data_IF_238900534435
#
_entry.id   IF_238900534435
#
_cell.length_a   1.000
_cell.length_b   1.000
_cell.length_c   1.000
_cell.angle_alpha   90.00
_cell.angle_beta   90.00
_cell.angle_gamma   90.00
#
_symmetry.space_group_name_H-M   'P 1'
#
loop_
_entity.id
_entity.type
_entity.pdbx_description
1 polymer ?
#
# COMPACT_ATOMS: atom_id res chain seq x y z
N UNK A 1 5.77 20.36 5.21
CA UNK A 1 6.26 19.31 4.61
C UNK A 1 5.08 18.10 3.76
N UNK A 2 5.52 18.35 2.50
CA UNK A 2 4.70 17.29 1.72
C UNK A 2 4.59 16.17 2.05
N UNK A 3 3.22 15.33 2.31
CA UNK A 3 3.39 14.41 2.73
C UNK A 3 2.34 13.88 1.39
N UNK A 4 3.26 12.41 0.61
CA UNK A 4 1.65 11.31 0.05
C UNK A 4 1.50 9.92 0.75
N UNK A 5 0.07 9.77 0.55
CA UNK A 5 -0.24 8.42 1.23
C UNK A 5 -0.37 7.51 0.10
N UNK A 6 0.04 6.33 0.10
CA UNK A 6 -0.51 5.58 -0.84
C UNK A 6 -1.44 4.78 -0.58
N UNK A 7 -2.44 4.30 -1.22
CA UNK A 7 -3.33 2.69 -0.81
C UNK A 7 -3.21 1.58 -1.52
N UNK A 8 -3.33 0.30 -0.73
CA UNK A 8 -3.46 -0.56 -1.75
C UNK A 8 -4.44 -1.21 -2.49
N UNK A 9 -4.52 -2.66 -2.49
CA UNK A 9 -5.38 -3.20 -3.78
C UNK A 9 -6.37 -4.38 -2.73
N UNK A 10 -7.84 -3.94 -2.78
CA UNK A 10 -8.61 -3.72 -3.68
C UNK A 10 -8.93 -2.02 -3.28
N UNK A 11 -7.93 -0.86 -2.58
CA UNK A 11 -8.25 0.22 -1.85
C UNK A 11 -8.60 1.38 -2.69
N UNK A 12 -9.06 2.42 -2.04
CA UNK A 12 -9.09 3.43 -2.87
C UNK A 12 -8.39 4.44 -2.01
N UNK A 13 -8.51 5.66 -2.11
CA UNK A 13 -7.60 6.86 -1.20
C UNK A 13 -8.87 7.45 -0.03
N UNK A 14 -9.84 6.84 -0.37
CA UNK A 14 -11.27 6.88 1.14
C UNK A 14 -10.37 6.28 2.74
N UNK A 15 -9.51 5.10 2.14
CA UNK A 15 -8.81 4.20 3.64
C UNK A 15 -8.50 5.42 3.76
N UNK A 16 -7.40 6.09 4.18
CA UNK A 16 -7.10 6.84 4.64
C UNK A 16 -7.62 8.52 5.21
N UNK A 17 -8.93 8.14 4.98
CA UNK A 17 -9.75 9.14 5.59
C UNK A 17 -9.27 8.87 6.65
N UNK A 18 -9.58 8.37 7.92
CA UNK A 18 -9.37 8.14 9.52
C UNK A 18 -8.23 8.46 10.04
N UNK A 19 -6.77 8.51 9.47
CA UNK A 19 -5.96 9.05 9.44
C UNK A 19 -5.68 10.65 9.47
N UNK A 20 -6.44 11.09 8.02
CA UNK A 20 -5.99 12.32 7.83
C UNK A 20 -6.87 13.47 8.96
N UNK A 21 -8.28 12.79 9.42
CA UNK A 21 -9.35 13.38 10.41
C UNK A 21 -8.54 13.31 11.71
N UNK A 22 -7.57 12.43 11.67
CA UNK A 22 -6.93 12.20 13.19
C UNK A 22 -5.38 13.09 13.28
N UNK A 23 -4.59 13.67 11.82
CA UNK A 23 -3.57 14.24 11.94
C UNK A 23 -3.53 15.74 12.02
N UNK A 24 -4.87 15.96 12.00
CA UNK A 24 -5.49 17.37 12.25
C UNK A 24 -4.98 18.55 10.57
N UNK A 25 -5.77 19.74 10.84
CA UNK A 25 -5.64 20.48 9.73
C UNK A 25 -4.62 21.08 9.34
N UNK A 26 -3.25 21.72 10.19
CA UNK A 26 -2.39 21.68 10.16
C UNK A 26 -1.39 21.01 8.95
N UNK A 27 -1.31 19.66 9.53
CA UNK A 27 -0.84 19.04 9.10
C UNK A 27 -1.32 18.37 7.44
N UNK A 28 -2.74 17.94 8.02
CA UNK A 28 -3.38 16.99 6.24
C UNK A 28 -3.71 18.50 5.16
N UNK A 29 -3.46 19.56 5.77
CA UNK A 29 -2.91 20.50 4.43
C UNK A 29 -2.15 20.53 3.63
N UNK A 30 -0.71 19.68 4.14
CA UNK A 30 0.32 19.38 3.39
C UNK A 30 -0.10 17.58 3.08
N UNK A 31 -0.47 16.98 3.22
CA UNK A 31 -1.29 15.69 2.42
C UNK A 31 -2.14 15.57 1.41
N UNK A 32 -1.71 14.49 0.63
CA UNK A 32 -1.66 14.80 -0.81
C UNK A 32 -2.02 12.46 -0.70
N UNK A 33 -3.32 12.22 -1.22
CA UNK A 33 -3.97 10.89 -1.22
C UNK A 33 -4.42 10.71 -2.65
N UNK A 34 -3.05 10.60 -3.50
CA UNK A 34 -3.65 10.33 -4.91
C UNK A 34 -4.29 9.08 -5.45
N UNK A 35 -5.22 8.95 -5.83
CA UNK A 35 -5.98 7.68 -6.41
C UNK A 35 -4.99 7.00 -7.57
N UNK A 36 -4.36 5.74 -6.84
CA UNK A 36 -3.92 5.08 -8.21
C UNK A 36 -4.69 4.73 -9.87
N UNK A 37 -3.95 4.52 -10.92
CA UNK A 37 -4.49 4.81 -11.87
C UNK A 37 -5.03 3.46 -12.06
N UNK A 38 -6.51 3.66 -12.76
CA UNK A 38 -7.19 2.38 -12.46
C UNK A 38 -8.54 2.34 -11.37
N UNK A 39 -8.21 3.00 -9.84
CA UNK A 39 -8.70 2.93 -8.64
C UNK A 39 -9.16 4.48 -8.62
N UNK A 40 -10.12 4.45 -9.07
CA UNK A 40 -10.99 5.84 -8.89
C UNK A 40 -10.31 6.57 -9.99
N UNK A 41 -9.36 6.69 -10.86
CA UNK A 41 -8.65 7.21 -11.33
C UNK A 41 -8.65 6.95 -12.79
N UNK A 42 -9.03 7.68 -13.74
CA UNK A 42 -8.39 7.19 -15.27
C UNK A 42 -7.04 6.45 -15.64
N UNK A 43 -7.08 5.31 -16.27
CA UNK A 43 -6.27 4.48 -16.64
C UNK A 43 -5.11 6.07 -17.35
N UNK A 44 -4.01 6.22 -17.38
CA UNK A 44 -3.40 7.26 -18.90
C UNK A 44 -3.03 6.52 -19.51
N UNK A 45 -3.18 7.42 -20.97
CA UNK A 45 -2.91 6.46 -22.50
C UNK A 45 -1.71 5.61 -22.18
N UNK A 46 -1.53 4.60 -22.45
CA UNK A 46 -0.28 4.08 -22.76
C UNK A 46 0.25 3.71 -21.00
N UNK A 47 -0.30 3.20 -20.32
CA UNK A 47 0.21 2.84 -18.87
C UNK A 47 -0.97 1.83 -18.78
N UNK A 48 0.34 0.49 -18.64
CA UNK A 48 -0.41 -0.83 -18.80
C UNK A 48 -0.73 -1.69 -17.23
N UNK A 49 -0.42 -0.36 -16.59
CA UNK A 49 -0.83 -0.98 -14.95
C UNK A 49 0.00 -1.88 -14.00
N UNK A 50 1.15 -2.73 -14.73
CA UNK A 50 2.50 -3.00 -13.95
C UNK A 50 2.40 -2.50 -13.17
N UNK A 51 3.41 -3.26 -11.88
CA UNK A 51 4.34 -2.59 -10.50
C UNK A 51 4.92 -1.59 -10.95
N UNK A 52 6.08 -1.98 -12.17
CA UNK A 52 7.01 -0.83 -13.19
C UNK A 52 6.11 0.42 -13.13
N UNK A 53 4.97 0.72 -14.09
CA UNK A 53 4.13 1.62 -14.12
C UNK A 53 3.82 2.60 -12.81
N UNK A 54 3.19 1.38 -12.15
CA UNK A 54 2.66 2.44 -10.70
C UNK A 54 4.00 2.97 -9.88
N UNK A 55 5.59 2.45 -9.79
CA UNK A 55 6.42 2.61 -9.47
C UNK A 55 6.78 4.07 -10.05
N UNK A 56 7.21 4.28 -11.55
CA UNK A 56 7.45 5.27 -12.87
C UNK A 56 6.29 6.48 -12.41
N UNK A 57 5.17 5.85 -11.88
CA UNK A 57 3.90 7.09 -11.75
C UNK A 57 3.69 7.89 -10.39
N UNK A 58 3.92 7.15 -9.20
CA UNK A 58 4.39 7.51 -7.68
C UNK A 58 6.34 8.40 -7.94
N UNK A 59 6.58 7.89 -8.39
CA UNK A 59 8.11 9.20 -8.33
C UNK A 59 7.67 10.41 -9.48
N UNK A 60 7.00 10.13 -10.69
CA UNK A 60 6.33 11.50 -10.93
C UNK A 60 5.98 12.32 -9.94
N UNK A 61 4.48 11.60 -9.28
CA UNK A 61 4.39 12.20 -7.90
C UNK A 61 5.15 13.17 -7.07
N UNK A 62 6.47 12.47 -6.57
CA UNK A 62 7.65 12.68 -5.71
C UNK A 62 8.22 14.12 -6.42
N UNK A 63 8.51 13.50 -8.04
CA UNK A 63 9.30 15.07 -8.75
C UNK A 63 8.40 16.07 -8.69
N UNK A 64 6.80 16.06 -9.26
CA UNK A 64 6.35 17.19 -8.36
C UNK A 64 5.57 18.28 -7.93
N UNK A 65 6.28 17.25 -6.71
CA UNK A 65 6.48 18.08 -4.99
C UNK A 65 7.35 18.73 -5.34
N UNK A 66 8.67 18.74 -6.60
CA UNK A 66 9.77 19.94 -5.61
C UNK A 66 10.73 19.81 -4.77
N UNK A 67 10.19 19.55 -3.24
CA UNK A 67 11.04 19.08 -2.57
C UNK A 67 10.97 17.49 -1.89
N UNK A 68 11.87 17.10 -0.75
CA UNK A 68 11.97 15.52 -0.47
C UNK A 68 10.45 15.66 0.21
N UNK A 69 9.74 14.41 0.06
CA UNK A 69 8.50 14.31 0.27
C UNK A 69 8.39 12.97 1.93
N UNK A 70 7.32 13.22 2.14
CA UNK A 70 7.58 12.15 3.23
C UNK A 70 6.74 11.06 2.73
N UNK A 71 6.72 9.78 2.65
CA UNK A 71 5.79 8.47 2.21
C UNK A 71 5.09 7.93 3.10
N UNK A 72 3.90 7.58 3.26
CA UNK A 72 3.41 6.61 3.47
C UNK A 72 2.48 5.47 2.63
N UNK A 73 2.62 4.27 2.75
CA UNK A 73 2.08 3.23 2.09
C UNK A 73 1.40 2.08 2.88
N UNK A 74 0.22 1.46 2.13
CA UNK A 74 -0.46 0.42 2.83
C UNK A 74 -0.53 -0.74 1.84
N UNK A 75 -0.32 -1.77 1.99
CA UNK A 75 -0.33 -3.25 1.17
C UNK A 75 0.34 -2.49 -0.24
N UNK A 76 -0.33 -3.12 -1.28
CA UNK A 76 0.75 -2.51 -2.63
C UNK A 76 1.25 -0.79 -2.23
N UNK A 77 0.59 -0.13 -2.10
CA UNK A 77 1.09 1.50 -1.49
C UNK A 77 2.47 0.84 -1.15
N UNK A 78 2.45 0.12 -0.11
CA UNK A 78 3.70 -0.17 0.94
C UNK A 78 4.77 -0.29 -0.27
N UNK A 79 4.55 -1.62 -1.02
CA UNK A 79 5.37 -2.14 -1.40
C UNK A 79 5.95 -1.49 -2.82
N UNK A 80 4.94 -0.26 -3.54
CA UNK A 80 5.19 1.24 -4.08
C UNK A 80 6.60 2.10 -3.30
N UNK A 81 5.78 2.75 -2.36
CA UNK A 81 6.60 3.41 -1.50
C UNK A 81 8.28 2.97 -0.95
N UNK A 82 8.15 1.61 -0.72
CA UNK A 82 9.79 1.00 -0.47
C UNK A 82 10.58 0.66 -2.09
N UNK A 83 9.78 0.32 -3.17
CA UNK A 83 10.52 0.53 -4.05
C UNK A 83 11.08 1.83 -4.74
N UNK A 84 9.78 2.79 -4.85
CA UNK A 84 10.47 4.05 -5.25
C UNK A 84 11.09 4.67 -4.26
N UNK A 85 11.48 4.90 -2.83
CA UNK A 85 11.99 4.96 -2.22
C UNK A 85 13.80 4.41 -2.66
N UNK A 86 13.80 3.01 -2.46
CA UNK A 86 15.01 2.72 -3.14
C UNK A 86 15.43 3.38 -4.00
N UNK A 87 14.36 3.56 -5.09
CA UNK A 87 15.48 3.64 -6.24
C UNK A 87 15.61 5.40 -6.34
N UNK A 88 14.46 6.24 -5.17
CA UNK A 88 15.15 7.59 -5.50
C UNK A 88 14.94 8.76 -3.81
N UNK A 89 16.00 7.95 -3.38
CA UNK A 89 15.53 8.15 -1.73
C UNK A 89 16.33 9.84 -1.94
N UNK A 90 16.75 10.43 -3.28
CA UNK A 90 17.36 12.11 -3.22
C UNK A 90 15.77 12.75 -2.78
N UNK A 91 14.46 11.85 -3.44
CA UNK A 91 13.13 12.83 -3.28
C UNK A 91 12.40 12.16 -1.65
N UNK A 92 13.35 11.14 -1.13
CA UNK A 92 12.38 11.08 0.18
C UNK A 92 13.09 11.30 1.48
N UNK A 93 11.92 12.31 2.07
CA UNK A 93 12.94 12.53 3.57
C UNK A 93 12.52 11.83 4.72
N UNK A 94 11.46 11.04 4.46
CA UNK A 94 10.91 10.01 5.39
C UNK A 94 10.04 8.83 4.74
N UNK A 95 10.08 7.56 5.32
CA UNK A 95 9.16 6.60 4.82
C UNK A 95 8.15 5.67 5.99
N UNK A 96 7.26 5.27 5.67
CA UNK A 96 6.19 4.99 6.44
C UNK A 96 5.74 3.69 5.96
N UNK A 97 5.26 2.29 6.21
CA UNK A 97 4.94 1.03 5.62
C UNK A 97 3.75 0.23 6.23
N UNK A 98 2.90 0.06 5.88
CA UNK A 98 2.23 -0.98 6.62
C UNK A 98 1.78 -2.30 5.85
N UNK A 99 1.50 -3.53 6.58
CA UNK A 99 0.87 -4.87 6.02
C UNK A 99 1.59 -5.09 4.45
N UNK A 100 2.26 -4.67 3.85
CA UNK A 100 3.40 -5.84 2.52
C UNK A 100 4.67 -5.08 2.66
N UNK A 101 5.20 -6.04 2.17
CA UNK A 101 6.99 -5.67 2.33
C UNK A 101 7.51 -6.46 1.21
N UNK A 102 8.20 -6.06 0.24
CA UNK A 102 9.63 -6.70 -0.68
C UNK A 102 10.13 -7.31 0.42
N UNK A 103 9.44 -9.03 0.43
CA UNK A 103 10.70 -9.95 1.11
C UNK A 103 10.48 -11.46 0.72
N UNK A 104 12.37 -11.25 1.12
CA UNK A 104 12.77 -12.90 -0.36
C UNK A 104 12.09 -14.17 0.15
N UNK A 105 11.38 -14.53 1.38
CA UNK A 105 10.75 -15.49 1.93
C UNK A 105 9.07 -15.45 1.60
N UNK A 106 8.52 -14.77 1.38
CA UNK A 106 7.17 -13.82 1.01
C UNK A 106 6.62 -14.74 0.04
N UNK A 107 5.61 -15.52 0.10
CA UNK A 107 4.28 -16.50 -0.82
C UNK A 107 3.60 -15.72 -0.74
N UNK A 108 3.43 -15.65 -2.39
CA UNK A 108 2.07 -14.88 -2.51
C UNK A 108 0.62 -15.98 -1.88
N UNK A 109 -0.14 -15.25 -1.14
CA UNK A 109 -1.41 -15.72 -0.81
C UNK A 109 -2.51 -16.15 -2.05
N UNK A 110 -3.07 -17.15 -1.53
CA UNK A 110 -4.33 -17.54 -2.34
C UNK A 110 -4.89 -16.77 -3.80
N UNK A 111 -5.37 -15.99 -2.79
CA UNK A 111 -6.18 -14.84 -3.80
C UNK A 111 -5.31 -14.30 -4.98
N UNK A 112 -3.94 -13.71 -4.82
CA UNK A 112 -3.26 -13.29 -5.59
C UNK A 112 -2.69 -14.17 -6.49
N UNK A 113 -2.59 -15.77 -6.29
CA UNK A 113 -2.20 -16.54 -7.03
C UNK A 113 -3.07 -16.56 -8.33
N UNK A 114 -4.62 -16.58 -8.02
CA UNK A 114 -5.49 -16.71 -8.47
C UNK A 114 -5.65 -15.74 -9.57
N UNK A 115 -5.45 -14.51 -9.04
CA UNK A 115 -5.20 -13.54 -9.92
C UNK A 115 -4.15 -13.36 -11.17
N UNK A 116 -3.15 -14.01 -10.63
CA UNK A 116 -1.42 -14.22 -11.15
C UNK A 116 -1.98 -15.25 -12.48
N UNK A 117 -3.11 -16.01 -12.54
CA UNK A 117 -2.76 -17.22 -13.55
C UNK A 117 -4.17 -16.89 -13.93
N UNK A 118 -3.72 -16.55 -15.74
CA UNK A 118 -4.69 -16.24 -16.90
C UNK A 118 -5.58 -16.92 -16.89
N UNK A 119 -6.75 -16.39 -17.09
CA UNK A 119 -8.39 -16.63 -17.57
C UNK A 119 -9.04 -17.11 -15.91
N UNK A 120 -8.23 -17.81 -15.28
CA UNK A 120 -8.81 -18.07 -13.84
C UNK A 120 -9.24 -16.43 -13.07
N UNK A 121 -7.98 -16.02 -13.17
CA UNK A 121 -8.31 -14.02 -12.43
C UNK A 121 -9.47 -13.61 -13.15
N UNK A 122 -9.14 -13.96 -14.73
CA UNK A 122 -10.91 -12.87 -15.32
C UNK A 122 -11.92 -13.54 -14.74
N UNK A 123 -12.07 -14.81 -14.17
CA UNK A 123 -13.45 -15.63 -14.31
C UNK A 123 -13.48 -14.94 -12.20
N UNK A 124 -12.73 -15.00 -11.60
CA UNK A 124 -12.52 -14.66 -10.04
C UNK A 124 -13.30 -13.11 -10.40
N UNK A 125 -12.99 -12.39 -10.79
CA UNK A 125 -12.77 -11.37 -11.20
C UNK A 125 -14.55 -10.90 -11.23
N UNK A 126 -14.66 -11.77 -12.39
CA UNK A 126 -16.17 -11.85 -12.92
C UNK A 126 -17.27 -12.62 -12.01
N UNK A 127 -17.07 -13.27 -11.09
CA UNK A 127 -17.99 -14.09 -10.36
C UNK A 127 -17.97 -13.10 -8.97
N UNK A 128 -17.28 -11.92 -8.84
CA UNK A 128 -16.63 -11.24 -7.41
C UNK A 128 -17.78 -10.11 -7.13
N UNK A 129 -18.65 -10.43 -7.03
CA UNK A 129 -19.75 -9.19 -7.05
C UNK A 129 -19.44 -8.12 -5.74
N UNK A 130 -20.47 -7.12 -5.61
CA UNK A 130 -19.99 -6.09 -4.77
C UNK A 130 -19.97 -6.48 -2.97
N UNK A 131 -21.02 -7.09 -3.31
CA UNK A 131 -21.45 -7.43 -1.37
C UNK A 131 -20.68 -8.66 -0.88
N UNK A 132 -19.83 -9.70 -1.96
CA UNK A 132 -18.91 -10.56 -2.10
C UNK A 132 -17.93 -9.77 -1.63
N UNK A 133 -17.99 -8.91 -2.33
CA UNK A 133 -16.12 -8.18 -1.64
C UNK A 133 -16.11 -7.82 -0.54
N UNK A 134 -17.33 -6.67 -0.12
CA UNK A 134 -17.21 -5.96 0.75
C UNK A 134 -17.31 -7.09 2.24
N UNK A 135 -18.01 -7.96 2.01
CA UNK A 135 -17.85 -8.80 2.87
C UNK A 135 -16.57 -9.97 3.24
N UNK A 136 -15.82 -10.18 2.23
CA UNK A 136 -14.61 -10.42 2.69
C UNK A 136 -13.64 -9.55 2.95
N UNK A 137 -13.70 -8.30 2.33
CA UNK A 137 -13.06 -7.07 3.08
C UNK A 137 -13.26 -6.97 4.53
N UNK A 138 -14.49 -6.73 5.10
CA UNK A 138 -15.05 -6.72 6.19
C UNK A 138 -14.56 -8.32 7.01
N UNK A 139 -14.42 -9.42 6.67
CA UNK A 139 -13.66 -10.13 7.03
C UNK A 139 -12.36 -10.79 7.58
N UNK A 140 -11.45 -9.38 6.69
CA UNK A 140 -9.83 -9.54 6.93
C UNK A 140 -9.75 -8.42 7.60
N UNK A 141 -10.81 -7.75 8.24
CA UNK A 141 -10.84 -6.44 9.67
C UNK A 141 -10.81 -4.95 8.93
N UNK A 142 -11.54 -4.82 7.58
CA UNK A 142 -11.96 -3.49 7.37
C UNK A 142 -12.99 -3.12 7.92
N UNK A 143 -12.98 -1.85 8.38
CA UNK A 143 -14.25 -1.39 8.81
C UNK A 143 -15.27 -1.69 7.45
N UNK A 144 -16.78 -1.95 7.92
CA UNK A 144 -17.81 -2.31 7.44
C UNK A 144 -18.10 -1.38 6.54
N UNK A 145 -18.00 -0.01 6.72
CA UNK A 145 -18.82 1.38 5.90
C UNK A 145 -17.36 1.29 5.06
N UNK A 146 -16.46 1.51 5.52
CA UNK A 146 -15.24 1.25 4.34
C UNK A 146 -15.36 0.37 3.15
N UNK A 147 -15.39 -0.97 3.85
CA UNK A 147 -15.30 -2.15 3.00
C UNK A 147 -16.79 -2.27 1.81
N UNK A 148 -18.32 -1.17 2.79
CA UNK A 148 -18.70 -1.04 1.40
C UNK A 148 -18.61 -0.04 0.24
N UNK A 149 -18.04 1.07 0.70
CA UNK A 149 -17.41 2.23 0.39
C UNK A 149 -16.38 1.58 -1.03
N UNK A 150 -15.50 0.60 -0.89
CA UNK A 150 -14.23 0.24 -1.37
C UNK A 150 -15.10 -0.72 -3.03
N UNK A 151 -15.67 -1.49 -1.87
CA UNK A 151 -16.94 -2.33 -3.08
C UNK A 151 -17.55 -1.91 -3.99
N UNK A 152 -17.94 -0.56 -3.74
CA UNK A 152 -18.94 0.13 -4.85
C UNK A 152 -17.90 0.78 -5.68
N UNK A 153 -16.96 0.79 -5.50
CA UNK A 153 -15.61 1.16 -6.67
C UNK A 153 -15.27 0.21 -7.64
N UNK A 154 -15.66 -1.04 -7.35
CA UNK A 154 -15.12 -2.45 -7.81
C UNK A 154 -16.02 -2.47 -9.63
N UNK A 155 -14.78 -1.71 -10.33
CA UNK A 155 -14.95 -1.41 -11.53
C UNK A 155 -14.70 -2.37 -12.49
N UNK A 156 -14.92 -2.27 -14.10
CA UNK A 156 -14.14 -2.91 -14.54
C UNK A 156 -12.78 -2.59 -14.94
N UNK A 157 -12.68 -1.02 -14.76
CA UNK A 157 -11.03 -0.79 -14.78
C UNK A 157 -10.50 -1.18 -13.71
N UNK A 158 -10.91 -1.35 -12.38
CA UNK A 158 -9.88 -1.71 -11.36
C UNK A 158 -9.66 -3.05 -11.22
N UNK A 159 -10.75 -3.81 -11.91
CA UNK A 159 -10.61 -5.39 -12.22
C UNK A 159 -9.46 -5.78 -12.78
N UNK A 160 -8.95 -4.96 -14.14
CA UNK A 160 -8.21 -5.13 -15.05
C UNK A 160 -7.09 -4.82 -14.60
N UNK A 161 -6.91 -3.56 -13.79
CA UNK A 161 -5.89 -3.26 -13.29
C UNK A 161 -4.95 -3.78 -12.59
N UNK A 162 -5.79 -4.47 -11.34
CA UNK A 162 -5.76 -5.36 -10.57
C UNK A 162 -4.60 -6.51 -10.91
N UNK A 163 -5.46 -7.17 -11.60
CA UNK A 163 -4.54 -8.66 -12.72
C UNK A 163 -3.76 -8.23 -13.53
N UNK A 164 -3.29 -6.70 -14.07
CA UNK A 164 -2.06 -6.32 -14.57
C UNK A 164 -0.84 -6.46 -13.59
N UNK A 165 -1.24 -5.69 -12.34
CA UNK A 165 -0.46 -5.73 -11.43
C UNK A 165 0.26 -6.69 -10.98
N UNK A 166 -0.75 -7.43 -10.55
CA UNK A 166 -0.30 -8.99 -9.67
C UNK A 166 0.91 -9.78 -10.46
N UNK A 167 -0.19 -9.97 -12.05
CA UNK A 167 0.76 -10.62 -12.95
C UNK A 167 2.26 -10.04 -13.40
N UNK A 168 2.42 -8.60 -13.05
CA UNK A 168 3.78 -8.18 -13.21
C UNK A 168 4.68 -8.50 -12.25
N UNK A 169 3.75 -9.00 -11.23
CA UNK A 169 4.63 -8.70 -9.85
C UNK A 169 4.84 -10.23 -8.97
N UNK A 170 4.56 -11.78 -10.15
CA UNK A 170 4.94 -12.84 -9.70
C UNK A 170 6.57 -13.26 -8.70
N UNK A 171 7.40 -12.46 -9.20
CA UNK A 171 9.13 -12.66 -8.55
C UNK A 171 9.25 -11.25 -8.17
N UNK A 172 8.31 -10.65 -7.59
CA UNK A 172 8.72 -9.19 -7.24
C UNK A 172 9.47 -9.08 -5.95
N UNK A 173 9.77 -10.31 -4.85
CA UNK A 173 10.38 -10.29 -3.61
C UNK A 173 11.90 -10.61 -4.44
N UNK A 174 12.15 -11.56 -5.57
CA UNK A 174 13.67 -11.13 -6.07
C UNK A 174 14.27 -10.33 -6.79
N UNK A 175 12.85 -9.83 -7.59
CA UNK A 175 13.42 -8.38 -8.34
C UNK A 175 13.58 -7.04 -7.53
N UNK A 176 13.06 -6.64 -6.43
CA UNK A 176 13.22 -5.76 -5.62
C UNK A 176 13.88 -6.02 -4.58
N UNK A 177 13.94 -6.73 -4.09
CA UNK A 177 14.88 -7.06 -2.72
C UNK A 177 16.48 -6.62 -2.51
N UNK A 178 17.23 -6.94 -3.73
CA UNK A 178 18.20 -6.49 -4.16
C UNK A 178 19.01 -4.89 -3.59
N UNK A 179 17.77 -3.92 -3.59
CA UNK A 179 17.81 -2.74 -3.89
C UNK A 179 17.76 -1.84 -2.26
N UNK A 180 17.28 -2.79 -1.65
CA UNK A 180 17.06 -2.60 0.19
C UNK A 180 17.88 -1.65 0.47
N UNK A 181 19.06 -2.05 0.76
CA UNK A 181 20.34 -1.14 0.62
C UNK A 181 20.06 0.29 0.49
N UNK A 182 19.67 0.35 -0.23
CA UNK A 182 19.33 1.82 -0.62
C UNK A 182 18.37 2.91 -0.05
N UNK A 183 17.48 2.27 0.71
CA UNK A 183 16.60 2.58 1.55
C UNK A 183 17.15 4.29 2.50
N UNK A 184 16.39 5.02 1.87
CA UNK A 184 16.78 6.16 3.17
C UNK A 184 16.61 5.80 4.48
N UNK A 185 17.40 6.20 5.81
CA UNK A 185 17.40 5.50 6.76
C UNK A 185 16.57 5.79 7.93
N UNK A 186 15.20 7.00 7.26
CA UNK A 186 14.18 7.27 8.27
C UNK A 186 13.27 6.69 7.52
N UNK A 187 12.64 5.10 8.32
CA UNK A 187 11.63 4.08 8.03
C UNK A 187 11.15 3.88 9.18
N UNK A 188 9.81 3.82 9.10
CA UNK A 188 8.94 3.06 10.21
C UNK A 188 8.20 1.88 9.06
N UNK A 189 7.95 0.82 10.17
CA UNK A 189 7.02 -0.21 9.87
C UNK A 189 5.43 -0.35 10.78
N UNK A 190 4.64 -0.18 10.40
CA UNK A 190 3.57 -0.74 11.14
C UNK A 190 2.76 -2.01 11.11
N UNK A 191 2.27 -2.27 11.69
CA UNK A 191 1.84 -3.96 11.29
C UNK A 191 0.70 -4.31 12.20
N UNK A 192 -0.19 -5.15 11.46
CA UNK A 192 -1.17 -5.47 12.61
C UNK A 192 -1.05 -6.97 12.40
N UNK A 193 -0.86 -7.76 13.22
CA UNK A 193 -0.55 -8.82 13.79
C UNK A 193 -0.93 -10.27 13.42
N UNK A 194 -2.81 -9.87 13.39
CA UNK A 194 -3.81 -10.90 12.79
C UNK A 194 -3.58 -11.13 11.50
N UNK A 195 -2.92 -10.34 10.05
CA UNK A 195 -2.90 -10.06 8.43
C UNK A 195 -3.15 -11.00 8.53
N UNK A 196 -4.54 -11.83 7.87
CA UNK A 196 -4.64 -13.03 7.00
C UNK A 196 -3.64 -13.21 5.27
N UNK A 197 -3.14 -12.31 5.28
CA UNK A 197 -2.40 -12.05 3.63
C UNK A 197 -1.15 -11.74 3.63
N UNK A 198 -0.35 -11.30 4.70
CA UNK A 198 0.89 -11.22 4.98
C UNK A 198 1.29 -11.58 6.31
N UNK A 199 1.90 -12.50 7.30
CA UNK A 199 2.04 -12.90 8.29
C UNK A 199 3.30 -11.92 8.42
N UNK A 200 2.64 -11.84 10.12
CA UNK A 200 4.05 -10.51 10.88
C UNK A 200 5.75 -10.69 10.71
N UNK A 201 5.80 -11.98 10.55
CA UNK A 201 7.31 -12.57 10.34
C UNK A 201 7.65 -12.01 9.21
N UNK A 202 6.87 -11.54 7.68
CA UNK A 202 7.10 -10.91 7.28
C UNK A 202 8.09 -9.46 7.36
N UNK A 203 7.07 -8.53 8.13
CA UNK A 203 8.22 -7.38 8.64
C UNK A 203 9.09 -7.51 9.46
N UNK A 204 9.37 -8.59 10.59
CA UNK A 204 10.40 -8.95 11.52
C UNK A 204 11.54 -9.13 10.62
N UNK A 205 11.50 -9.80 9.70
CA UNK A 205 12.65 -10.35 8.68
C UNK A 205 13.51 -8.89 7.76
N UNK A 206 12.56 -8.27 7.46
CA UNK A 206 12.62 -6.89 6.53
C UNK A 206 13.00 -5.99 7.51
N UNK A 207 12.31 -5.68 8.47
CA UNK A 207 12.85 -4.72 9.35
C UNK A 207 14.53 -4.84 10.02
N UNK A 208 14.60 -6.27 10.35
CA UNK A 208 16.07 -7.12 10.59
C UNK A 208 16.91 -6.69 9.59
N UNK A 209 16.15 -7.10 8.41
CA UNK A 209 17.64 -7.13 7.21
C UNK A 209 17.73 -5.21 6.95
N UNK A 210 16.72 -4.51 7.15
CA UNK A 210 16.82 -2.80 6.91
C UNK A 210 17.08 -2.09 7.75
N UNK A 211 17.52 -2.61 9.05
CA UNK A 211 17.54 -2.19 10.59
C UNK A 211 16.02 -0.68 10.55
N UNK A 212 15.00 -0.99 10.33
CA UNK A 212 13.95 -0.26 10.24
C UNK A 212 13.11 -0.44 11.51
N UNK A 213 12.42 0.67 12.92
CA UNK A 213 11.56 0.31 13.65
C UNK A 213 10.35 -0.20 13.07
N UNK A 214 9.94 -1.30 13.78
CA UNK A 214 8.92 -2.37 13.74
C UNK A 214 7.80 -1.73 14.63
N UNK A 215 6.66 -1.18 14.82
CA UNK A 215 5.85 -1.18 15.54
C UNK A 215 4.49 -2.39 15.02
N UNK A 216 4.19 -3.02 16.31
CA UNK A 216 2.94 -4.07 15.99
C UNK A 216 2.00 -3.85 16.90
N UNK A 217 1.14 -4.41 16.67
CA UNK A 217 -0.04 -4.29 16.68
C UNK A 217 -1.22 -5.51 17.10
N UNK A 218 -0.91 -5.97 18.07
CA UNK A 218 -1.76 -7.05 18.70
C UNK A 218 -3.47 -7.11 18.13
N UNK A 219 -4.13 -8.01 17.76
CA UNK A 219 -5.59 -8.41 17.80
C UNK A 219 -5.48 -7.34 16.41
N UNK A 220 -4.72 -6.85 15.18
CA UNK A 220 -5.59 -6.11 14.60
C UNK A 220 -5.09 -6.73 13.33
N UNK A 221 -5.78 -6.77 12.00
CA UNK A 221 -5.73 -6.94 10.60
C UNK A 221 -5.00 -6.35 9.58
N UNK A 222 -5.68 -6.91 8.67
CA UNK A 222 -4.53 -6.30 7.48
C UNK A 222 -4.77 -4.53 7.34
N UNK A 223 -5.91 -3.95 7.45
CA UNK A 223 -6.24 -2.76 7.82
C UNK A 223 -5.50 -1.95 8.85
N UNK A 224 -4.57 -2.21 9.66
CA UNK A 224 -4.05 -1.91 10.89
C UNK A 224 -3.99 -0.07 10.72
N UNK A 225 -3.85 0.48 9.58
CA UNK A 225 -3.43 1.91 9.82
C UNK A 225 -5.14 2.47 9.34
N UNK A 226 -6.06 1.79 9.39
CA UNK A 226 -7.44 1.88 9.53
C UNK A 226 -8.01 1.46 10.46
N UNK A 227 -7.52 0.40 11.27
CA UNK A 227 -7.86 0.25 13.23
C UNK A 227 -7.83 0.95 14.12
N UNK A 228 -6.64 1.28 13.62
CA UNK A 228 -5.48 2.11 14.93
C UNK A 228 -4.99 3.58 14.36
N UNK A 229 -6.19 4.17 13.56
CA UNK A 229 -5.53 5.67 12.40
C UNK A 229 -4.84 6.45 13.97
N UNK A 230 -5.48 6.42 15.47
CA UNK A 230 -4.69 7.65 16.07
C UNK A 230 -3.76 7.26 16.70
N UNK A 231 -3.13 6.28 16.79
CA UNK A 231 -2.04 5.27 17.21
C UNK A 231 -0.84 5.69 15.91
N UNK A 232 -1.50 4.86 14.76
CA UNK A 232 -0.30 5.70 13.52
C UNK A 232 -0.11 7.06 13.12
N UNK A 233 -1.16 8.15 13.35
CA UNK A 233 -0.97 8.99 13.35
C UNK A 233 0.02 9.83 14.41
N UNK A 234 0.02 9.44 15.91
CA UNK A 234 0.57 9.77 16.83
C UNK A 234 2.19 9.32 16.55
N UNK A 235 2.37 7.77 15.76
CA UNK A 235 4.11 7.43 15.59
C UNK A 235 4.25 8.25 14.29
N UNK A 236 3.51 8.55 13.23
CA UNK A 236 3.89 9.57 12.16
C UNK A 236 4.42 10.77 12.21
N UNK A 237 3.79 11.51 13.34
CA UNK A 237 3.90 13.21 13.79
C UNK A 237 5.13 12.80 15.12
N UNK A 238 5.26 11.82 15.19
CA UNK A 238 6.75 11.35 16.05
C UNK A 238 8.13 10.97 14.98
N UNK A 239 7.85 10.26 14.20
CA UNK A 239 8.51 10.25 12.83
C UNK A 239 9.19 11.27 11.87
N UNK A 240 7.88 12.19 11.81
CA UNK A 240 8.79 13.50 11.05
C UNK A 240 9.24 14.39 11.53
N UNK A 241 9.28 14.65 12.77
CA UNK A 241 9.84 15.45 13.96
C UNK A 241 11.28 14.98 13.98
N UNK A 242 11.69 13.66 13.98
CA UNK A 242 12.77 13.08 14.63
C UNK A 242 13.99 13.45 13.17
#
# INVERSE_FOLDING_TARGET
MKTIVVHGVPDTPAMWQPLIDTLGSDISANLSAPALPGFMSPVPPGFDCTKEAYVGWLISQMEASGEPVNLVGHDWGALLVVRAASLRPDLVRSWAVANALPERSYKWHQTARIWQTPLLGELFMALTGKDRLARSLAAAGMPEALARHEADHWSPHMRKAILQLYRSAKNIAEEWTGDLHKLPGRGLVFWGDDDPFVPVETAERFCAETNTPLHRNASTGHWSVVEKAPEFATLLIAHWKS
#
